data_IF_653410649652
#
_entry.id   IF_653410649652
#
_cell.length_a   1.000
_cell.length_b   1.000
_cell.length_c   1.000
_cell.angle_alpha   90.00
_cell.angle_beta   90.00
_cell.angle_gamma   90.00
#
_symmetry.space_group_name_H-M   'P 1'
#
loop_
_entity.id
_entity.type
_entity.pdbx_description
1 polymer ?
#
# COMPACT_ATOMS: atom_id res chain seq x y z
N UNK A 1 -23.97 -16.16 7.14
CA UNK A 1 -24.00 -16.52 5.80
C UNK A 1 -24.00 -18.00 5.65
N UNK A 2 -22.23 -17.68 5.97
CA UNK A 2 -21.98 -18.86 5.58
C UNK A 2 -22.43 -20.67 5.82
N UNK A 3 -22.69 -20.47 7.48
CA UNK A 3 -23.26 -21.44 7.98
C UNK A 3 -24.85 -21.82 7.22
N UNK A 4 -25.21 -20.90 6.67
CA UNK A 4 -27.00 -20.91 6.20
C UNK A 4 -26.59 -21.84 4.65
N UNK A 5 -25.71 -21.01 4.05
CA UNK A 5 -25.25 -21.88 2.59
C UNK A 5 -24.99 -23.14 2.72
N UNK A 6 -23.91 -23.09 3.55
CA UNK A 6 -23.41 -24.79 3.90
C UNK A 6 -24.57 -25.65 4.54
N UNK A 7 -25.95 -25.14 5.33
CA UNK A 7 -27.03 -25.91 5.77
C UNK A 7 -27.82 -26.19 4.60
N UNK A 8 -27.67 -25.46 3.60
CA UNK A 8 -28.39 -25.76 2.33
C UNK A 8 -28.11 -26.81 1.26
N UNK A 9 -26.54 -27.36 1.17
CA UNK A 9 -25.46 -27.73 1.03
C UNK A 9 -24.61 -27.12 -0.12
N UNK A 10 -24.49 -26.03 -0.23
CA UNK A 10 -23.51 -25.23 -1.14
C UNK A 10 -22.53 -25.05 -0.28
N UNK A 11 -21.21 -24.78 -1.15
CA UNK A 11 -19.77 -23.92 -1.25
C UNK A 11 -19.82 -22.86 -1.91
N UNK A 12 -21.04 -22.97 -2.93
CA UNK A 12 -19.94 -21.54 -3.25
C UNK A 12 -20.51 -20.34 -2.76
N UNK A 13 -19.85 -19.91 -1.95
CA UNK A 13 -19.71 -18.87 -1.47
C UNK A 13 -18.38 -17.29 -2.24
N UNK A 14 -19.09 -16.87 -2.62
CA UNK A 14 -18.14 -15.59 -2.63
C UNK A 14 -18.03 -14.38 -2.67
N UNK A 15 -17.44 -13.56 -2.10
CA UNK A 15 -17.96 -12.16 -0.90
C UNK A 15 -16.82 -11.02 -1.61
N UNK A 16 -15.79 -11.41 -2.32
CA UNK A 16 -14.83 -10.86 -2.84
C UNK A 16 -14.90 -10.30 -5.12
N UNK A 17 -16.37 -10.10 -5.09
CA UNK A 17 -17.03 -9.79 -6.50
C UNK A 17 -15.94 -8.50 -7.01
N UNK A 18 -15.29 -7.93 -6.63
CA UNK A 18 -14.49 -7.12 -7.59
C UNK A 18 -12.99 -7.71 -7.31
N UNK A 19 -12.60 -8.28 -6.86
CA UNK A 19 -11.36 -9.10 -6.89
C UNK A 19 -11.23 -9.52 -7.65
N UNK A 20 -10.07 -9.70 -8.82
CA UNK A 20 -9.69 -10.08 -10.15
C UNK A 20 -7.86 -10.68 -9.71
N UNK A 21 -7.18 -10.68 -8.92
CA UNK A 21 -5.95 -11.70 -8.79
C UNK A 21 -6.04 -12.56 -7.22
N UNK A 22 -6.27 -13.23 -7.88
CA UNK A 22 -6.40 -14.58 -6.58
C UNK A 22 -4.65 -15.85 -6.75
N UNK A 23 -4.12 -15.64 -7.08
CA UNK A 23 -2.82 -15.87 -7.63
C UNK A 23 -2.33 -16.44 -5.71
N UNK A 24 -2.30 -15.82 -5.32
CA UNK A 24 -1.82 -15.81 -3.52
C UNK A 24 -2.20 -15.94 -2.79
N UNK A 25 -3.41 -16.17 -3.15
CA UNK A 25 -5.02 -16.47 -1.92
C UNK A 25 -5.07 -17.37 -0.80
N UNK A 26 -3.81 -18.10 -0.89
CA UNK A 26 -3.18 -18.90 0.22
C UNK A 26 -2.43 -18.39 1.40
N UNK A 27 -2.00 -17.15 0.98
CA UNK A 27 -1.45 -16.34 1.99
C UNK A 27 -2.22 -15.24 2.50
N UNK A 28 -3.10 -15.01 2.04
CA UNK A 28 -4.63 -13.70 2.32
C UNK A 28 -4.94 -14.67 3.72
N UNK A 29 -4.77 -13.22 4.62
CA UNK A 29 -5.03 -13.38 6.53
C UNK A 29 -6.42 -13.78 6.36
N UNK A 30 -6.57 -14.59 7.27
CA UNK A 30 -8.35 -15.24 7.78
C UNK A 30 -8.96 -13.85 8.15
N UNK A 31 -8.36 -12.72 8.97
CA UNK A 31 -9.29 -11.50 8.73
C UNK A 31 -7.88 -10.06 8.76
N UNK A 32 -8.52 -9.83 7.30
CA UNK A 32 -7.72 -8.38 7.17
C UNK A 32 -8.26 -7.03 8.02
N UNK A 33 -6.70 -7.09 8.56
CA UNK A 33 -6.75 -6.05 9.56
C UNK A 33 -5.65 -4.80 9.23
N UNK A 34 -5.95 -3.65 9.81
CA UNK A 34 -4.91 -2.61 9.78
C UNK A 34 -3.67 -3.20 10.84
N UNK A 35 -2.23 -2.54 10.62
CA UNK A 35 -0.91 -2.93 11.11
C UNK A 35 -0.76 -2.27 12.71
N UNK A 36 -1.68 -1.19 12.69
CA UNK A 36 -1.89 -0.46 13.37
C UNK A 36 -3.48 -0.02 14.05
N UNK A 37 -3.44 0.37 15.39
CA UNK A 37 -5.05 1.33 15.25
C UNK A 37 -5.14 2.29 14.36
N UNK A 38 -6.96 2.99 13.94
CA UNK A 38 -7.15 4.19 13.43
C UNK A 38 -6.71 5.33 13.84
N UNK A 39 -6.45 5.33 15.13
CA UNK A 39 -6.03 6.62 16.12
C UNK A 39 -4.17 6.75 15.94
N UNK A 40 -3.75 5.97 15.81
CA UNK A 40 -2.42 5.94 15.62
C UNK A 40 -1.90 6.57 14.62
N UNK A 41 -2.57 6.70 13.25
CA UNK A 41 -2.16 7.19 11.75
C UNK A 41 -2.04 8.49 11.79
N UNK A 42 -3.10 9.29 12.68
CA UNK A 42 -2.27 10.35 13.32
C UNK A 42 -1.11 10.86 13.44
N UNK A 43 -0.47 9.53 13.93
CA UNK A 43 0.78 10.22 15.03
C UNK A 43 2.09 9.67 13.88
N UNK A 44 2.04 8.88 12.56
CA UNK A 44 2.93 8.66 11.93
C UNK A 44 3.72 9.72 11.19
N UNK A 45 4.84 9.56 11.30
CA UNK A 45 5.49 10.14 10.71
C UNK A 45 5.35 10.47 9.10
N UNK A 46 5.15 9.59 8.57
CA UNK A 46 5.28 8.73 7.07
C UNK A 46 4.15 7.81 6.59
N UNK A 47 3.26 8.28 5.61
CA UNK A 47 2.52 7.96 4.88
C UNK A 47 2.03 7.51 3.95
N UNK A 48 2.24 6.08 3.13
CA UNK A 48 2.55 5.70 1.58
C UNK A 48 0.68 5.29 1.34
N UNK A 49 0.34 5.73 0.22
CA UNK A 49 -1.08 5.51 -0.11
C UNK A 49 -1.10 4.98 -1.24
N UNK A 50 -1.46 3.71 -1.55
CA UNK A 50 -1.47 2.75 -2.98
C UNK A 50 -2.44 2.39 -3.13
N UNK A 51 -2.91 2.78 -4.52
CA UNK A 51 -4.47 2.65 -5.18
C UNK A 51 -5.56 2.87 -4.22
N UNK A 52 -5.58 4.17 -3.62
CA UNK A 52 -6.66 5.07 -2.79
C UNK A 52 -7.05 5.71 -3.30
N UNK A 53 -8.19 6.49 -3.34
CA UNK A 53 -8.81 7.65 -3.14
C UNK A 53 -9.45 7.84 -1.74
N UNK A 54 -8.50 8.21 -0.65
CA UNK A 54 -8.62 8.26 0.63
C UNK A 54 -10.03 9.09 1.32
N UNK A 55 -10.30 9.75 0.36
CA UNK A 55 -11.20 10.85 0.93
C UNK A 55 -12.78 10.01 0.31
N UNK A 56 -12.87 9.18 -0.58
CA UNK A 56 -13.94 8.39 -1.05
C UNK A 56 -13.95 7.00 -0.74
N UNK A 57 -13.05 6.82 -0.55
CA UNK A 57 -13.37 4.99 0.33
C UNK A 57 -13.18 4.89 1.53
N UNK A 58 -12.37 5.58 2.56
CA UNK A 58 -12.26 5.40 4.04
C UNK A 58 -11.88 6.95 4.11
N UNK A 59 -13.02 7.68 4.82
CA UNK A 59 -12.95 8.65 4.95
C UNK A 59 -12.60 9.00 6.05
N UNK A 60 -12.79 8.12 7.30
CA UNK A 60 -12.15 8.48 8.80
C UNK A 60 -10.29 8.81 8.97
N UNK A 61 -10.04 7.25 7.96
CA UNK A 61 -8.20 7.73 8.11
C UNK A 61 -7.76 8.59 7.21
N UNK A 62 -8.50 8.99 6.13
CA UNK A 62 -8.50 10.34 5.51
C UNK A 62 -8.35 11.46 6.15
N UNK A 63 -9.44 11.87 7.26
CA UNK A 63 -9.18 12.44 8.40
C UNK A 63 -7.77 12.19 9.42
N UNK A 64 -7.52 11.09 9.71
CA UNK A 64 -6.23 11.06 10.29
C UNK A 64 -5.45 10.99 9.80
N UNK A 65 -5.21 10.75 8.32
CA UNK A 65 -3.76 10.97 7.73
C UNK A 65 -3.64 12.69 7.60
N UNK A 66 -4.59 13.42 7.32
CA UNK A 66 -4.78 14.82 6.87
C UNK A 66 -4.33 15.73 8.74
N UNK A 67 -4.99 14.82 9.51
CA UNK A 67 -4.56 15.78 11.00
C UNK A 67 -3.18 15.56 10.94
N UNK A 68 -2.16 14.15 10.84
CA UNK A 68 -0.74 14.04 10.63
C UNK A 68 -0.32 14.98 10.11
N UNK A 69 -0.35 14.73 8.52
CA UNK A 69 -0.14 16.09 7.64
C UNK A 69 0.31 17.34 7.94
N UNK A 70 -0.77 18.13 8.23
CA UNK A 70 -1.25 19.25 8.58
C UNK A 70 -0.61 19.61 10.40
N UNK A 71 -0.89 18.76 11.00
CA UNK A 71 -0.73 19.38 13.14
C UNK A 71 0.61 18.82 12.96
N UNK A 72 0.91 17.53 12.43
CA UNK A 72 2.63 16.71 12.80
C UNK A 72 3.77 16.98 12.11
N UNK A 73 3.09 17.45 10.50
CA UNK A 73 4.20 17.10 9.64
C UNK A 73 4.31 16.07 8.63
N UNK A 74 3.24 15.28 8.88
CA UNK A 74 3.82 13.96 8.26
C UNK A 74 3.74 14.03 6.94
N UNK A 75 4.90 12.98 6.33
CA UNK A 75 5.06 12.70 4.77
C UNK A 75 4.03 12.09 4.06
N UNK A 76 3.35 12.41 3.26
CA UNK A 76 2.35 11.44 2.79
C UNK A 76 2.56 11.76 1.23
N UNK A 77 2.53 10.25 1.20
CA UNK A 77 3.08 10.09 -0.63
C UNK A 77 1.91 9.18 -1.22
N UNK A 78 1.75 8.89 -2.53
CA UNK A 78 0.39 8.50 -3.03
C UNK A 78 1.45 7.51 -4.13
N UNK A 79 0.60 6.97 -4.90
CA UNK A 79 0.87 6.05 -6.15
C UNK A 79 -0.47 5.42 -6.27
N UNK A 80 -0.71 6.18 -6.97
CA UNK A 80 -2.59 6.00 -7.75
C UNK A 80 -2.32 6.20 -9.19
N UNK A 81 -3.85 5.87 -9.83
CA UNK A 81 -3.67 5.77 -11.69
C UNK A 81 -4.17 7.71 -11.79
N UNK A 82 -3.96 8.17 -11.27
CA UNK A 82 -4.70 9.52 -11.16
C UNK A 82 -4.41 10.34 -9.96
N UNK A 83 -3.87 11.75 -10.24
CA UNK A 83 -4.25 12.26 -8.94
C UNK A 83 -5.39 12.84 -8.57
N UNK A 84 -5.51 12.94 -7.04
CA UNK A 84 -6.75 13.41 -6.29
C UNK A 84 -6.19 14.45 -5.42
N UNK A 85 -7.25 15.41 -4.78
CA UNK A 85 -7.58 16.58 -4.51
C UNK A 85 -7.63 16.25 -2.89
N UNK A 86 -6.26 16.42 -1.92
CA UNK A 86 -6.53 15.74 -0.47
C UNK A 86 -6.54 16.80 0.52
N UNK A 87 -6.32 18.07 -0.29
CA UNK A 87 -6.36 19.20 1.09
C UNK A 87 -5.35 19.12 2.24
N UNK A 88 -4.16 18.35 1.93
CA UNK A 88 -2.94 18.62 3.01
C UNK A 88 -1.80 18.78 1.90
N UNK A 89 -0.70 18.91 2.74
CA UNK A 89 0.12 18.52 1.90
C UNK A 89 0.97 17.38 1.45
N UNK A 90 1.40 16.88 0.19
CA UNK A 90 1.56 15.79 -0.14
C UNK A 90 3.41 15.91 -0.64
N UNK A 91 3.85 15.09 -0.23
CA UNK A 91 5.07 14.86 -0.42
C UNK A 91 5.79 14.28 -2.16
N UNK A 92 5.00 13.45 -2.15
CA UNK A 92 5.09 12.81 -3.65
C UNK A 92 4.19 12.02 -4.15
N UNK A 93 3.47 12.23 -5.62
CA UNK A 93 2.24 11.80 -5.76
C UNK A 93 2.65 10.72 -7.43
N UNK A 94 2.90 9.92 -7.26
CA UNK A 94 3.50 8.79 -8.30
C UNK A 94 2.35 8.38 -9.24
N UNK A 95 2.28 8.95 -10.20
CA UNK A 95 1.14 8.89 -11.03
C UNK A 95 1.19 8.12 -12.32
N UNK A 96 0.67 6.95 -12.63
CA UNK A 96 0.75 6.31 -14.18
C UNK A 96 -0.35 5.84 -14.61
N UNK A 97 -0.39 5.00 -15.80
CA UNK A 97 -1.52 4.18 -16.08
C UNK A 97 -1.66 3.15 -15.22
N UNK A 98 -3.09 2.56 -15.18
CA UNK A 98 -3.71 1.18 -13.93
C UNK A 98 -2.84 0.40 -13.90
N UNK A 99 -1.67 0.16 -14.64
CA UNK A 99 -0.77 -1.15 -15.25
C UNK A 99 0.78 -0.47 -13.98
N UNK A 100 0.97 0.46 -13.91
CA UNK A 100 2.23 1.21 -13.31
C UNK A 100 2.38 1.22 -11.66
N UNK A 101 0.77 1.00 -11.28
CA UNK A 101 1.49 0.93 -9.65
C UNK A 101 2.00 0.28 -9.44
N UNK A 102 2.06 -1.12 -9.44
CA UNK A 102 2.92 -2.19 -9.35
C UNK A 102 4.33 -1.73 -9.60
N UNK A 103 5.00 -0.94 -10.73
CA UNK A 103 6.26 -0.42 -11.11
C UNK A 103 6.37 0.39 -10.45
N UNK A 104 5.54 1.64 -9.90
CA UNK A 104 6.02 2.57 -8.63
C UNK A 104 6.44 2.10 -7.47
N UNK A 105 5.69 1.16 -7.13
CA UNK A 105 5.71 0.47 -6.08
C UNK A 105 7.46 -0.27 -5.51
N UNK A 106 7.49 -1.35 -6.77
CA UNK A 106 8.91 -1.74 -7.05
C UNK A 106 9.79 -0.70 -6.93
N UNK A 107 9.92 0.27 -7.72
CA UNK A 107 11.13 0.95 -7.96
C UNK A 107 11.21 2.09 -6.76
N UNK A 108 9.92 2.35 -5.45
CA UNK A 108 10.30 2.70 -4.39
C UNK A 108 11.05 1.72 -3.19
N UNK A 109 10.81 0.35 -3.39
CA UNK A 109 11.50 -0.61 -2.46
C UNK A 109 13.27 -0.98 -3.50
N UNK A 110 12.94 -0.75 -4.40
CA UNK A 110 14.46 -0.61 -5.22
C UNK A 110 15.54 0.09 -4.34
N UNK A 111 14.38 1.70 -4.50
CA UNK A 111 15.09 2.64 -4.18
C UNK A 111 15.47 2.93 -1.97
N UNK A 112 14.38 1.42 -1.61
CA UNK A 112 14.80 1.69 -0.21
C UNK A 112 15.92 0.53 -0.34
N UNK A 113 15.86 -0.77 -0.78
CA UNK A 113 17.13 -1.97 -0.36
C UNK A 113 18.14 -0.96 -0.73
N UNK A 114 18.26 -0.33 -2.13
CA UNK A 114 19.66 0.39 -2.20
C UNK A 114 20.11 0.81 -1.14
N UNK A 115 19.41 1.84 -0.78
CA UNK A 115 19.20 3.28 0.37
C UNK A 115 20.23 2.04 1.48
N UNK A 116 19.77 1.10 1.79
CA UNK A 116 19.94 0.46 2.90
C UNK A 116 21.38 -0.45 2.45
N UNK A 117 21.38 -0.62 1.94
CA UNK A 117 22.27 -1.87 1.10
C UNK A 117 22.13 -3.26 1.56
N UNK A 118 20.97 -3.49 0.87
CA UNK A 118 20.00 -4.51 1.30
C UNK A 118 19.85 -5.86 0.66
N UNK A 119 19.70 -6.82 0.04
CA UNK A 119 19.98 -7.58 -1.09
C UNK A 119 18.54 -7.77 -1.38
N UNK A 120 18.16 -8.30 -2.36
CA UNK A 120 16.79 -8.28 -3.09
C UNK A 120 15.94 -9.46 -2.41
N UNK A 121 14.24 -9.42 -1.90
CA UNK A 121 14.30 -10.65 -0.96
C UNK A 121 13.86 -11.14 -2.80
N UNK A 122 13.86 -12.77 -2.45
CA UNK A 122 13.57 -13.84 -3.78
C UNK A 122 11.97 -13.69 -4.05
N UNK A 123 11.32 -13.42 -2.95
CA UNK A 123 9.84 -13.02 -3.26
C UNK A 123 9.34 -12.39 -4.32
N UNK A 124 10.28 -10.79 -4.17
CA UNK A 124 9.77 -9.78 -5.09
C UNK A 124 11.04 -9.77 -6.85
N UNK A 125 12.09 -10.32 -6.47
CA UNK A 125 13.14 -10.55 -7.25
C UNK A 125 12.93 -9.94 -8.69
N UNK A 126 11.56 -10.78 -9.48
CA UNK A 126 11.31 -10.59 -10.46
C UNK A 126 10.61 -10.05 -11.00
N UNK A 127 9.90 -8.87 -9.93
CA UNK A 127 9.19 -7.72 -10.24
C UNK A 127 10.30 -6.26 -10.04
N UNK A 128 11.36 -6.68 -9.59
CA UNK A 128 12.76 -5.93 -8.99
C UNK A 128 13.30 -5.74 -10.50
N UNK A 129 13.27 -7.05 -11.36
CA UNK A 129 14.38 -6.70 -12.37
C UNK A 129 13.91 -5.47 -13.46
N UNK A 130 15.08 -4.92 -13.74
CA UNK A 130 15.17 -4.10 -14.81
C UNK A 130 14.42 -2.75 -14.11
N UNK A 131 13.74 -2.38 -13.46
CA UNK A 131 13.43 -1.50 -12.15
C UNK A 131 14.36 -0.32 -11.70
N UNK A 132 14.05 0.61 -12.95
CA UNK A 132 15.12 1.88 -12.39
C UNK A 132 14.32 3.07 -11.29
N UNK A 133 14.92 3.38 -10.07
CA UNK A 133 14.01 4.67 -9.19
C UNK A 133 14.52 5.40 -10.31
N UNK A 134 13.38 6.62 -10.03
CA UNK A 134 13.51 7.73 -9.81
C UNK A 134 13.93 8.65 -8.83
N UNK A 135 14.16 9.88 -8.81
CA UNK A 135 14.55 11.19 -7.44
C UNK A 135 13.06 10.70 -6.85
N UNK A 136 12.44 11.07 -7.41
CA UNK A 136 10.76 10.55 -7.07
C UNK A 136 10.43 9.51 -5.70
N UNK A 137 10.97 8.58 -6.36
CA UNK A 137 11.12 6.76 -5.69
C UNK A 137 12.07 6.84 -4.46
N UNK A 138 13.16 7.98 -4.81
CA UNK A 138 13.81 7.82 -3.80
C UNK A 138 13.52 9.02 -2.32
N UNK A 139 13.01 9.64 -2.61
CA UNK A 139 12.27 11.32 -1.96
C UNK A 139 11.56 10.19 -1.48
N UNK A 140 10.37 8.87 -1.68
CA UNK A 140 9.35 8.47 -0.98
C UNK A 140 9.92 7.54 -0.03
N UNK A 141 10.95 6.56 -0.46
CA UNK A 141 12.07 5.64 0.26
C UNK A 141 12.61 6.33 1.66
N UNK A 142 13.47 7.56 1.18
CA UNK A 142 13.62 8.48 2.48
C UNK A 142 13.08 9.03 3.35
N UNK A 143 11.24 9.22 2.87
CA UNK A 143 10.20 9.35 3.94
C UNK A 143 9.93 7.88 4.90
N UNK A 144 10.06 7.00 4.24
CA UNK A 144 9.93 5.74 4.80
C UNK A 144 10.56 5.13 5.82
N UNK A 145 12.15 5.31 5.74
CA UNK A 145 12.90 5.01 6.53
C UNK A 145 13.36 5.92 7.63
N UNK A 146 12.41 7.34 7.74
CA UNK A 146 12.66 8.04 8.68
C UNK A 146 11.33 8.10 9.57
N UNK A 147 11.50 8.54 11.12
CA UNK A 147 10.69 8.71 12.24
C UNK A 147 10.29 7.20 12.80
N UNK A 148 9.33 7.66 13.74
CA UNK A 148 9.14 6.31 14.05
C UNK A 148 7.72 5.25 13.56
N UNK A 149 6.79 6.08 13.49
CA UNK A 149 5.30 5.13 12.73
C UNK A 149 5.32 5.50 11.32
N UNK A 150 5.45 4.65 10.64
CA UNK A 150 5.29 4.29 9.45
C UNK A 150 4.03 3.64 8.96
N UNK A 151 3.20 4.09 8.05
CA UNK A 151 2.27 2.93 7.55
C UNK A 151 2.08 3.61 6.32
N UNK A 152 1.72 1.91 5.40
CA UNK A 152 1.51 1.72 4.01
C UNK A 152 -0.02 1.27 3.61
N UNK A 153 -0.96 2.17 3.35
CA UNK A 153 -1.89 1.53 2.98
C UNK A 153 -2.64 1.26 1.52
N UNK A 154 -2.72 -0.02 1.27
CA UNK A 154 -3.32 -0.25 0.32
C UNK A 154 -4.99 -0.22 0.48
N UNK A 155 -5.10 0.45 -0.88
CA UNK A 155 -6.87 1.03 -1.29
C UNK A 155 -7.50 -0.57 -2.07
N UNK A 156 -8.73 -0.02 -2.17
CA UNK A 156 -9.06 -0.50 -3.34
C UNK A 156 -9.06 -0.71 -4.64
N UNK A 157 -8.54 0.48 -5.04
CA UNK A 157 -7.91 0.24 -6.64
C UNK A 157 -6.88 -0.69 -6.57
N UNK A 158 -5.95 -0.66 -5.66
CA UNK A 158 -5.01 -1.76 -5.42
C UNK A 158 -5.86 -3.01 -5.41
N UNK A 159 -6.68 -3.45 -4.21
CA UNK A 159 -7.13 -4.74 -4.32
C UNK A 159 -7.80 -5.08 -5.34
N UNK A 160 -8.52 -4.29 -6.27
CA UNK A 160 -8.78 -4.60 -7.30
C UNK A 160 -7.77 -4.52 -8.96
N UNK A 161 -6.85 -4.30 -8.71
CA UNK A 161 -5.75 -4.20 -9.63
C UNK A 161 -5.57 -6.26 -10.09
N UNK A 162 -5.16 -6.29 -11.39
CA UNK A 162 -4.94 -7.42 -12.19
C UNK A 162 -3.58 -8.03 -11.68
N UNK A 163 -2.47 -7.66 -10.90
CA UNK A 163 -1.75 -7.86 -10.28
C UNK A 163 -1.41 -7.17 -8.76
N UNK A 164 -2.89 -7.53 -8.21
CA UNK A 164 -2.55 -7.43 -6.67
C UNK A 164 -1.94 -8.24 -5.81
N UNK A 165 -1.42 -9.40 -6.23
CA UNK A 165 -0.73 -10.11 -5.69
C UNK A 165 1.03 -9.59 -5.44
N UNK A 166 1.41 -9.28 -6.65
CA UNK A 166 2.55 -8.64 -6.87
C UNK A 166 2.48 -7.34 -5.58
N UNK A 167 1.51 -6.62 -5.99
CA UNK A 167 1.33 -5.30 -4.99
C UNK A 167 1.37 -5.48 -3.95
N UNK A 168 1.09 -6.44 -3.40
CA UNK A 168 1.15 -6.65 -1.92
C UNK A 168 2.37 -7.25 -1.76
N UNK A 169 2.74 -8.13 -2.63
CA UNK A 169 4.47 -8.95 -2.09
C UNK A 169 5.23 -7.98 -2.04
N UNK A 170 5.31 -6.61 -3.33
CA UNK A 170 6.02 -5.93 -3.03
C UNK A 170 6.09 -4.90 -1.77
N UNK A 171 4.36 -4.01 -1.23
CA UNK A 171 4.14 -3.97 -0.19
C UNK A 171 4.73 -4.34 1.18
N UNK A 172 4.30 -6.13 1.34
CA UNK A 172 4.95 -6.57 2.43
C UNK A 172 6.49 -6.59 2.86
N UNK A 173 7.34 -6.22 1.10
CA UNK A 173 8.68 -6.40 1.30
C UNK A 173 9.14 -5.01 1.76
N UNK A 174 8.36 -3.92 0.87
CA UNK A 174 8.98 -2.47 1.70
C UNK A 174 8.42 -2.28 3.09
N UNK A 175 7.16 -3.12 3.67
CA UNK A 175 6.92 -2.61 5.00
C UNK A 175 7.93 -3.76 5.99
N UNK A 176 8.54 -5.06 5.93
CA UNK A 176 9.65 -5.31 6.39
C UNK A 176 10.96 -4.76 5.77
N UNK A 177 11.32 -4.02 5.20
CA UNK A 177 12.24 -3.10 4.48
C UNK A 177 12.90 -1.76 5.70
N UNK A 178 11.69 -1.44 5.92
CA UNK A 178 11.15 -0.02 6.46
C UNK A 178 10.84 -0.05 7.93
N UNK A 179 10.01 -1.13 8.57
CA UNK A 179 9.14 -1.40 9.43
C UNK A 179 8.17 -0.43 9.69
N UNK A 180 7.67 -0.27 8.26
CA UNK A 180 6.20 0.42 8.48
C UNK A 180 5.42 -0.88 8.42
N UNK A 181 4.18 -0.26 9.12
CA UNK A 181 2.62 -0.89 9.72
C UNK A 181 2.12 -1.18 7.70
N UNK A 182 1.23 -2.26 7.43
CA UNK A 182 0.38 -2.30 5.80
C UNK A 182 -0.66 -2.57 6.61
#
# INVERSE_FOLDING_TARGET
>A
TAKVARGIGTNNLDHRLRRVDFRDQANDPVAPMLGCDIADIEQASSVLVVGSNLRKEVPLIAHRVRQGAVRRGAKVSFINPRSYDVRFPVTANLTSNGLGMAQHLAAVLAATLKAQDRAVPSSVAAALEGVTPSAQHDAVAATLAAGDLRVILLGALAQHHAAYSELRALAMALADATGAKL
#
